data_IF_498132962767
#
_entry.id   IF_498132962767
#
_cell.length_a   1.000
_cell.length_b   1.000
_cell.length_c   1.000
_cell.angle_alpha   90.00
_cell.angle_beta   90.00
_cell.angle_gamma   90.00
#
_symmetry.space_group_name_H-M   'P 1'
#
loop_
_entity.id
_entity.type
_entity.pdbx_description
1 polymer ?
#
# COMPACT_ATOMS: atom_id res chain seq x y z
N UNK A 1 -14.78 14.14 7.61
CA UNK A 1 -13.33 14.28 7.37
C UNK A 1 -12.36 14.72 8.25
N UNK A 2 -11.47 14.40 7.81
CA UNK A 2 -10.08 14.49 8.94
C UNK A 2 -10.26 16.02 9.42
N UNK A 3 -10.45 16.74 10.42
CA UNK A 3 -10.02 17.76 11.16
C UNK A 3 -8.61 18.00 11.61
N UNK A 4 -7.85 18.47 10.17
CA UNK A 4 -6.64 19.10 10.62
C UNK A 4 -6.16 20.22 11.00
N UNK A 5 -6.07 19.53 12.61
CA UNK A 5 -5.26 20.58 13.68
C UNK A 5 -3.94 21.12 12.68
N UNK A 6 -3.57 22.60 12.60
CA UNK A 6 -2.33 23.08 12.14
C UNK A 6 -0.89 22.69 12.96
N UNK A 7 -1.36 22.22 14.32
CA UNK A 7 -0.23 22.12 15.46
C UNK A 7 0.32 20.93 15.51
N UNK A 8 -0.99 20.04 14.79
CA UNK A 8 -0.85 18.51 14.68
C UNK A 8 0.73 18.42 13.88
N UNK A 9 1.83 17.37 14.04
CA UNK A 9 2.60 16.57 13.19
C UNK A 9 1.77 15.24 13.30
N UNK A 10 1.07 14.85 12.03
CA UNK A 10 0.88 13.64 11.71
C UNK A 10 2.45 12.66 11.22
N UNK A 11 2.64 11.68 11.82
CA UNK A 11 3.45 10.93 11.65
C UNK A 11 2.88 9.71 10.67
N UNK A 12 3.43 9.42 9.75
CA UNK A 12 3.26 8.47 8.59
C UNK A 12 4.41 7.43 8.33
N UNK A 13 4.07 6.08 8.68
CA UNK A 13 4.88 4.85 8.56
C UNK A 13 5.09 4.49 6.90
N UNK A 14 6.03 5.05 6.51
CA UNK A 14 6.41 4.98 4.87
C UNK A 14 7.01 3.51 4.77
N UNK A 15 6.21 2.84 4.09
CA UNK A 15 6.12 1.22 3.60
C UNK A 15 5.90 0.63 4.84
N UNK A 16 5.54 1.00 5.75
CA UNK A 16 5.44 0.63 7.10
C UNK A 16 6.85 1.62 8.30
N UNK A 17 7.27 0.77 9.09
CA UNK A 17 9.14 1.42 10.21
C UNK A 17 9.89 1.05 9.20
N UNK A 18 10.07 1.22 7.68
CA UNK A 18 11.23 0.80 6.85
C UNK A 18 12.33 1.52 7.23
N UNK A 19 12.91 2.28 8.66
CA UNK A 19 14.04 2.34 9.62
C UNK A 19 14.46 1.35 9.92
N UNK A 20 13.55 0.33 11.08
CA UNK A 20 13.64 -0.55 11.89
C UNK A 20 13.62 -2.06 11.16
N UNK A 21 12.69 -1.86 10.30
CA UNK A 21 12.38 -3.64 9.54
C UNK A 21 12.23 -3.41 8.08
N UNK A 22 12.35 -4.68 7.52
CA UNK A 22 11.87 -4.77 6.18
C UNK A 22 10.87 -3.96 5.69
N UNK A 23 11.10 -3.31 4.89
CA UNK A 23 9.85 -2.26 4.26
C UNK A 23 8.92 -3.25 3.50
N UNK A 24 7.58 -2.67 3.31
CA UNK A 24 6.01 -3.45 3.13
C UNK A 24 6.22 -4.78 3.62
N UNK A 25 6.56 -4.69 4.78
CA UNK A 25 6.60 -6.01 5.45
C UNK A 25 5.34 -6.27 6.65
N UNK A 26 4.87 -7.57 7.09
CA UNK A 26 4.09 -6.92 8.65
C UNK A 26 5.06 -6.61 9.61
N UNK A 27 6.17 -7.20 9.32
CA UNK A 27 6.99 -6.59 10.67
C UNK A 27 7.20 -5.11 10.56
N UNK A 28 7.54 -4.18 9.84
CA UNK A 28 7.37 -3.44 9.66
C UNK A 28 6.01 -2.53 10.00
N UNK A 29 5.72 -2.92 9.58
CA UNK A 29 3.52 -2.73 10.00
C UNK A 29 3.35 -2.68 11.57
N UNK A 30 3.97 -3.83 11.54
CA UNK A 30 3.93 -4.20 13.02
C UNK A 30 4.83 -3.01 14.27
N UNK A 31 5.77 -3.00 13.48
CA UNK A 31 7.02 -1.87 14.55
C UNK A 31 5.97 -0.52 14.06
N UNK A 32 5.82 0.01 12.96
CA UNK A 32 4.81 1.14 12.77
C UNK A 32 3.77 1.37 13.82
N UNK A 33 3.10 0.14 14.04
CA UNK A 33 1.75 0.33 14.87
C UNK A 33 2.67 0.26 16.53
N UNK A 34 3.36 -0.38 16.78
CA UNK A 34 3.67 -0.04 18.39
C UNK A 34 4.67 0.97 18.24
N UNK A 35 5.05 1.90 17.59
CA UNK A 35 5.40 3.15 17.50
C UNK A 35 3.99 4.45 17.61
N UNK A 36 3.30 3.69 17.38
CA UNK A 36 1.62 4.69 17.68
C UNK A 36 2.06 5.48 16.06
N UNK A 37 2.40 5.41 15.11
CA UNK A 37 1.96 6.59 14.22
C UNK A 37 0.70 6.78 13.55
N UNK A 38 0.14 7.89 13.09
CA UNK A 38 -1.39 7.89 12.75
C UNK A 38 -1.27 7.19 11.64
N UNK A 39 -0.53 6.95 10.51
CA UNK A 39 -0.98 6.29 9.46
C UNK A 39 0.19 5.48 8.64
N UNK A 40 -0.02 4.36 8.55
CA UNK A 40 0.91 3.74 7.42
C UNK A 40 0.95 3.75 6.00
N UNK A 41 2.29 3.74 5.15
CA UNK A 41 1.65 3.72 3.91
C UNK A 41 2.52 2.76 3.22
N UNK A 42 2.10 1.75 2.66
CA UNK A 42 2.28 0.67 1.64
C UNK A 42 2.56 0.27 0.22
N UNK A 43 3.28 -0.39 -0.30
CA UNK A 43 3.04 -0.25 -1.80
C UNK A 43 2.41 -1.45 -2.36
N UNK A 44 0.98 -1.21 -3.03
CA UNK A 44 0.59 -2.53 -3.44
C UNK A 44 1.07 -3.08 -5.17
N UNK A 45 1.03 -3.95 -5.33
CA UNK A 45 1.53 -4.70 -7.50
C UNK A 45 0.31 -6.11 -6.81
N UNK A 46 0.22 -6.00 -8.57
CA UNK A 46 -1.05 -6.84 -8.56
C UNK A 46 0.13 -8.25 -9.64
N UNK A 47 -0.77 -9.49 -9.06
CA UNK A 47 -0.03 -10.69 -9.42
C UNK A 47 -0.45 -10.94 -10.72
N UNK A 48 -0.15 -12.46 -11.24
CA UNK A 48 -0.55 -12.50 -12.72
C UNK A 48 -2.05 -12.82 -12.50
N UNK A 49 -2.41 -13.42 -11.28
CA UNK A 49 -3.88 -14.19 -11.21
C UNK A 49 -4.52 -13.01 -10.47
N UNK A 50 -4.53 -11.82 -10.76
CA UNK A 50 -5.36 -10.33 -10.20
C UNK A 50 -5.31 -10.13 -8.75
N UNK A 51 -4.37 -10.80 -8.11
CA UNK A 51 -4.16 -11.00 -6.22
C UNK A 51 -3.63 -9.54 -6.23
N UNK A 52 -3.08 -9.32 -4.90
CA UNK A 52 -2.82 -8.26 -4.19
C UNK A 52 -1.66 -8.62 -3.66
N UNK A 53 -0.28 -8.03 -3.21
CA UNK A 53 1.03 -8.10 -2.37
C UNK A 53 0.93 -6.35 -2.40
N UNK A 54 1.90 -6.60 -1.19
CA UNK A 54 2.47 -5.63 -0.92
C UNK A 54 4.00 -5.70 -1.02
N UNK A 55 4.22 -4.52 -2.09
CA UNK A 55 5.61 -4.54 -2.83
C UNK A 55 5.72 -3.50 -3.60
N UNK A 56 7.38 -2.36 -3.09
CA UNK A 56 7.37 -1.58 -4.22
C UNK A 56 7.92 -2.12 -5.39
N UNK A 57 8.88 -2.76 -5.64
CA UNK A 57 9.42 -2.68 -6.97
C UNK A 57 8.62 -3.46 -8.11
N UNK A 58 8.68 -3.37 -9.53
CA UNK A 58 8.26 -4.00 -10.60
C UNK A 58 9.22 -5.13 -10.43
N UNK A 59 10.18 -5.61 -9.80
CA UNK A 59 11.04 -6.72 -10.02
C UNK A 59 11.45 -7.67 -8.93
N UNK A 60 11.22 -8.97 -8.52
CA UNK A 60 11.68 -9.30 -6.99
C UNK A 60 12.98 -9.20 -6.98
N UNK A 61 14.15 -9.03 -7.93
CA UNK A 61 15.03 -9.70 -7.83
C UNK A 61 16.16 -8.72 -6.58
N UNK A 62 16.07 -7.60 -6.86
CA UNK A 62 17.05 -6.89 -5.44
C UNK A 62 16.69 -7.28 -4.30
N UNK A 63 15.24 -7.52 -4.06
CA UNK A 63 14.97 -7.39 -2.19
C UNK A 63 14.73 -8.75 -1.93
N UNK A 64 14.11 -10.00 -2.98
CA UNK A 64 13.63 -11.23 -2.45
C UNK A 64 14.68 -11.84 -2.82
N UNK A 65 14.59 -13.35 -2.75
CA UNK A 65 14.95 -15.15 -3.04
C UNK A 65 14.49 -15.20 -4.42
N UNK A 66 13.42 -14.39 -5.44
CA UNK A 66 13.03 -14.71 -6.28
C UNK A 66 13.08 -13.58 -7.34
N UNK A 67 12.92 -13.87 -8.61
CA UNK A 67 13.46 -12.93 -9.64
C UNK A 67 12.14 -13.44 -10.69
N UNK A 68 12.17 -11.77 -11.84
CA UNK A 68 11.05 -11.24 -12.44
C UNK A 68 10.18 -10.25 -11.49
N UNK A 69 9.51 -10.16 -12.38
CA UNK A 69 8.24 -9.46 -12.77
C UNK A 69 7.41 -9.52 -11.38
N UNK A 70 6.45 -8.73 -10.87
CA UNK A 70 5.77 -9.61 -9.61
C UNK A 70 4.11 -9.93 -10.72
N UNK A 71 3.76 -8.94 -11.89
CA UNK A 71 3.29 -9.44 -12.71
C UNK A 71 2.93 -10.61 -13.61
N UNK A 72 4.21 -11.62 -13.35
CA UNK A 72 4.36 -12.37 -13.84
C UNK A 72 4.39 -13.76 -12.76
N UNK A 73 4.48 -13.78 -11.75
CA UNK A 73 3.76 -14.35 -10.82
C UNK A 73 2.47 -14.64 -10.40
N UNK A 74 2.09 -15.56 -9.77
CA UNK A 74 1.02 -16.28 -9.46
C UNK A 74 1.05 -15.76 -7.93
N UNK A 75 -0.44 -15.98 -6.74
CA UNK A 75 -0.21 -15.56 -5.50
C UNK A 75 0.72 -16.61 -5.17
N UNK A 76 0.35 -17.76 -5.39
CA UNK A 76 0.92 -19.27 -4.72
C UNK A 76 2.18 -19.60 -5.04
N UNK A 77 2.74 -19.26 -6.42
CA UNK A 77 4.06 -19.02 -6.76
C UNK A 77 5.10 -18.11 -5.82
N UNK A 78 4.52 -16.69 -4.85
CA UNK A 78 4.97 -16.32 -3.84
C UNK A 78 4.82 -16.67 -2.32
N UNK A 79 3.77 -17.28 -2.30
CA UNK A 79 4.08 -18.00 -0.66
C UNK A 79 5.09 -18.07 -0.13
N UNK A 80 6.48 -18.81 -1.01
CA UNK A 80 7.74 -18.94 0.03
C UNK A 80 8.80 -17.51 -0.96
N UNK A 81 8.56 -17.00 -1.02
CA UNK A 81 8.97 -15.39 -1.56
C UNK A 81 9.35 -14.75 0.43
N UNK A 82 10.58 -14.38 0.40
CA UNK A 82 11.12 -14.03 1.90
C UNK A 82 12.19 -12.75 0.99
N UNK A 83 12.33 -11.78 1.50
CA UNK A 83 13.03 -10.62 1.87
C UNK A 83 14.34 -10.83 2.41
N UNK A 84 15.17 -10.70 2.30
CA UNK A 84 16.86 -10.92 2.99
C UNK A 84 17.78 -9.70 2.43
N UNK A 85 17.56 -8.67 2.53
CA UNK A 85 18.42 -7.87 2.77
C UNK A 85 18.59 -6.91 4.05
N UNK A 86 17.72 -6.73 4.59
CA UNK A 86 17.43 -6.27 6.36
C UNK A 86 18.26 -6.79 6.85
N UNK A 87 19.60 -6.14 7.70
CA UNK A 87 20.30 -6.66 8.36
C UNK A 87 20.36 -6.15 9.83
N UNK A 88 19.96 -7.19 11.06
CA UNK A 88 20.23 -6.44 11.88
C UNK A 88 21.50 -6.12 12.62
N UNK A 89 21.09 -5.46 14.07
CA UNK A 89 22.27 -4.81 15.15
C UNK A 89 23.98 -5.81 14.49
N UNK A 90 23.26 -7.09 14.91
CA UNK A 90 24.34 -8.10 15.20
C UNK A 90 25.05 -8.52 13.74
N UNK A 91 24.74 -7.65 13.07
CA UNK A 91 24.88 -8.57 11.39
C UNK A 91 24.28 -9.62 10.48
N UNK A 92 23.35 -10.02 11.57
CA UNK A 92 22.38 -11.36 10.56
C UNK A 92 21.46 -10.05 9.72
N UNK A 93 21.12 -11.27 8.89
CA UNK A 93 20.09 -10.96 7.89
C UNK A 93 18.94 -11.53 8.13
N UNK A 94 17.72 -10.56 8.28
CA UNK A 94 16.39 -11.00 8.86
C UNK A 94 15.83 -11.45 7.75
N UNK A 95 15.04 -12.67 7.35
CA UNK A 95 14.25 -13.13 6.80
C UNK A 95 12.73 -12.83 7.04
N UNK A 96 12.37 -12.04 6.08
CA UNK A 96 10.81 -11.84 6.59
C UNK A 96 9.91 -12.51 5.01
N UNK A 97 8.88 -12.78 5.02
CA UNK A 97 7.69 -13.38 3.84
C UNK A 97 7.23 -12.09 3.65
N UNK A 98 6.77 -12.32 1.67
CA UNK A 98 6.15 -11.75 1.34
C UNK A 98 4.78 -11.66 1.98
N UNK A 99 4.29 -10.29 2.04
CA UNK A 99 2.34 -10.05 2.49
C UNK A 99 1.73 -10.30 1.59
N UNK A 100 0.66 -10.49 1.36
CA UNK A 100 -0.54 -10.22 0.90
C UNK A 100 -1.68 -9.35 1.32
N UNK A 101 -2.11 -8.02 0.18
CA UNK A 101 -2.76 -7.44 1.01
C UNK A 101 -4.13 -7.79 1.57
N UNK A 102 -4.64 -9.46 1.40
CA UNK A 102 -5.39 -10.28 2.64
C UNK A 102 -5.28 -10.39 3.93
N UNK A 103 -3.50 -10.98 3.65
CA UNK A 103 -2.46 -11.40 4.64
C UNK A 103 -2.89 -9.82 5.86
N UNK A 104 -2.34 -9.17 5.18
CA UNK A 104 -2.05 -7.34 5.98
C UNK A 104 -4.07 -7.23 6.40
N UNK A 105 -4.35 -7.13 5.54
CA UNK A 105 -6.12 -6.66 6.17
C UNK A 105 -6.73 -7.51 7.44
N UNK A 106 -6.37 -9.24 7.13
CA UNK A 106 -7.02 -9.72 8.24
C UNK A 106 -6.09 -9.60 9.79
N UNK A 107 -5.17 -8.99 9.56
CA UNK A 107 -4.34 -8.91 10.73
C UNK A 107 -4.71 -7.19 11.13
N UNK A 108 -5.01 -6.30 10.74
CA UNK A 108 -5.40 -5.08 11.01
C UNK A 108 -7.17 -5.49 11.61
N UNK A 109 -7.84 -5.91 10.54
CA UNK A 109 -9.38 -6.26 10.95
C UNK A 109 -9.15 -6.30 12.42
N UNK A 110 -8.19 -7.84 13.16
CA UNK A 110 -8.36 -8.10 14.34
C UNK A 110 -7.87 -6.92 15.10
N UNK A 111 -6.65 -6.54 14.80
CA UNK A 111 -6.47 -5.05 15.34
C UNK A 111 -6.84 -3.85 16.63
N UNK A 112 -8.12 -3.72 15.10
CA UNK A 112 -9.23 -2.79 15.21
C UNK A 112 -10.04 -3.11 15.94
N UNK A 113 -10.96 -4.41 16.67
CA UNK A 113 -11.45 -4.34 17.31
C UNK A 113 -10.95 -4.49 18.83
N UNK A 114 -9.40 -4.54 19.13
CA UNK A 114 -8.85 -4.15 20.66
C UNK A 114 -7.67 -3.17 20.52
N UNK A 115 -8.02 -2.46 19.86
CA UNK A 115 -7.08 -1.17 19.92
C UNK A 115 -6.83 -0.38 18.94
N UNK A 116 -6.72 0.82 19.22
CA UNK A 116 -6.44 2.24 17.96
C UNK A 116 -5.30 1.59 16.66
N UNK A 117 -5.95 1.67 15.71
CA UNK A 117 -5.47 1.37 14.29
C UNK A 117 -5.27 2.68 13.64
N UNK A 118 -3.61 2.28 13.05
CA UNK A 118 -3.54 3.54 12.34
C UNK A 118 -4.19 3.27 11.12
N UNK A 119 -4.69 4.81 10.32
CA UNK A 119 -5.19 4.93 8.94
C UNK A 119 -4.09 4.14 7.93
N UNK A 120 -4.43 3.86 7.02
CA UNK A 120 -3.43 3.01 5.71
C UNK A 120 -3.83 3.43 4.13
N UNK A 121 -2.40 3.87 3.74
CA UNK A 121 -2.29 4.52 2.73
C UNK A 121 -1.86 3.30 1.60
N UNK A 122 -2.64 3.00 0.48
CA UNK A 122 -2.21 2.22 0.14
C UNK A 122 -1.96 2.89 -1.92
N UNK A 123 -0.03 2.31 -1.68
CA UNK A 123 -0.30 3.27 -3.20
C UNK A 123 -0.63 1.93 -4.50
N UNK A 124 -1.34 2.00 -4.67
CA UNK A 124 -1.67 1.69 -6.05
C UNK A 124 -0.53 1.70 -7.04
N UNK A 125 0.54 0.96 -7.52
CA UNK A 125 1.52 1.16 -8.62
C UNK A 125 1.02 0.72 -9.99
N UNK A 126 1.98 0.41 -10.76
CA UNK A 126 1.58 1.16 -12.30
C UNK A 126 0.42 -0.08 -13.05
N UNK A 127 -0.24 -0.34 -14.13
CA UNK A 127 -1.11 -1.28 -14.52
C UNK A 127 -2.13 -2.17 -13.46
N UNK A 128 -2.96 -1.67 -12.99
CA UNK A 128 -3.96 -2.61 -12.28
C UNK A 128 -4.97 -2.96 -13.17
N UNK A 129 -5.24 -4.37 -13.65
CA UNK A 129 -6.00 -4.65 -14.29
C UNK A 129 -8.05 -4.42 -13.74
N UNK A 130 -8.75 -4.29 -14.35
CA UNK A 130 -10.20 -3.95 -13.86
C UNK A 130 -10.74 -5.06 -12.81
N UNK A 131 -10.04 -6.28 -12.55
CA UNK A 131 -10.41 -7.31 -12.47
C UNK A 131 -9.51 -6.91 -10.71
N UNK A 132 -8.35 -7.11 -10.70
CA UNK A 132 -7.66 -6.71 -9.83
C UNK A 132 -8.14 -5.37 -8.66
N UNK A 133 -8.93 -4.28 -9.16
CA UNK A 133 -9.15 -3.39 -8.43
C UNK A 133 -10.29 -3.33 -8.26
N UNK A 134 -11.47 -4.34 -9.05
CA UNK A 134 -12.44 -5.36 -8.08
C UNK A 134 -12.36 -6.13 -7.13
N UNK A 135 -10.91 -6.62 -7.20
CA UNK A 135 -10.35 -7.43 -6.04
C UNK A 135 -10.16 -6.59 -4.58
N UNK A 136 -9.06 -5.61 -5.22
CA UNK A 136 -9.08 -4.49 -3.99
C UNK A 136 -10.06 -4.09 -3.37
N UNK A 137 -11.04 -3.39 -4.15
CA UNK A 137 -12.24 -3.11 -3.24
C UNK A 137 -13.24 -4.12 -2.84
N UNK A 138 -13.64 -5.46 -3.39
CA UNK A 138 -14.04 -6.24 -2.39
C UNK A 138 -12.85 -6.78 -1.24
N UNK A 139 -11.87 -7.09 -0.91
CA UNK A 139 -11.00 -6.92 0.24
C UNK A 139 -11.61 -5.63 0.86
N UNK A 140 -11.37 -4.38 0.69
CA UNK A 140 -11.66 -3.36 1.46
C UNK A 140 -12.92 -3.65 2.58
N UNK A 141 -13.75 -4.15 1.46
CA UNK A 141 -15.33 -4.17 2.34
C UNK A 141 -15.18 -5.55 2.75
N UNK A 142 -14.73 -6.39 2.52
CA UNK A 142 -14.66 -7.84 3.18
C UNK A 142 -14.26 -7.36 4.47
N UNK A 143 -13.30 -6.54 4.46
CA UNK A 143 -12.56 -6.74 6.47
C UNK A 143 -12.96 -5.29 6.84
N UNK A 144 -14.23 -4.71 6.32
CA UNK A 144 -14.55 -3.74 6.84
C UNK A 144 -13.31 -2.02 7.00
N UNK A 145 -12.79 -1.89 5.77
CA UNK A 145 -11.66 -1.03 5.49
C UNK A 145 -12.37 -0.30 4.99
N UNK A 146 -12.77 0.45 4.20
CA UNK A 146 -13.45 1.42 4.06
C UNK A 146 -13.13 2.72 4.42
N UNK A 147 -13.53 2.81 5.58
CA UNK A 147 -13.12 3.70 6.31
C UNK A 147 -12.07 4.35 6.54
N UNK A 148 -11.39 3.02 6.18
CA UNK A 148 -9.34 3.24 7.03
C UNK A 148 -8.40 3.27 5.96
N UNK A 149 -8.59 2.84 4.24
CA UNK A 149 -8.27 3.05 3.93
C UNK A 149 -8.29 4.44 2.60
N UNK A 150 -7.04 4.85 2.47
CA UNK A 150 -6.84 5.94 1.56
C UNK A 150 -5.79 5.15 -0.20
N UNK A 151 -6.57 5.65 -1.10
CA UNK A 151 -5.94 5.09 -2.37
C UNK A 151 -5.09 5.97 -2.97
N UNK A 152 -4.06 5.53 -2.69
CA UNK A 152 -2.96 6.60 -3.51
C UNK A 152 -2.25 6.17 -5.05
N UNK A 153 -2.20 7.09 -5.97
CA UNK A 153 -1.37 6.45 -7.51
C UNK A 153 -0.47 7.92 -7.85
N UNK A 154 0.31 7.70 -8.56
CA UNK A 154 1.18 9.02 -9.82
C UNK A 154 -0.03 8.66 -11.04
N UNK A 155 -0.76 7.43 -11.01
CA UNK A 155 -1.50 7.28 -12.32
C UNK A 155 -3.03 7.61 -12.27
N UNK A 156 -3.11 8.57 -12.45
CA UNK A 156 -4.59 9.16 -12.56
C UNK A 156 -5.66 8.47 -13.15
N UNK A 157 -5.26 7.73 -14.16
CA UNK A 157 -6.35 6.56 -15.07
C UNK A 157 -6.50 5.82 -13.89
N UNK A 158 -5.69 5.27 -12.99
CA UNK A 158 -6.12 3.88 -12.39
C UNK A 158 -7.11 4.80 -11.01
N UNK A 159 -6.79 5.41 -10.45
CA UNK A 159 -8.00 6.25 -9.43
C UNK A 159 -9.15 6.59 -10.21
N UNK A 160 -9.00 7.11 -11.63
CA UNK A 160 -10.65 7.33 -12.15
C UNK A 160 -11.12 6.04 -12.52
N UNK A 161 -10.60 5.32 -12.30
CA UNK A 161 -11.41 3.54 -12.34
C UNK A 161 -12.00 3.34 -11.02
N UNK A 162 -11.31 3.48 -10.36
CA UNK A 162 -11.39 3.55 -9.07
C UNK A 162 -12.87 4.05 -8.48
N UNK A 163 -13.06 5.33 -9.08
CA UNK A 163 -13.77 6.12 -9.18
C UNK A 163 -15.25 5.59 -9.62
N UNK A 164 -14.85 5.17 -10.72
CA UNK A 164 -15.65 4.14 -11.81
C UNK A 164 -16.80 3.26 -10.76
N UNK A 165 -16.06 2.81 -10.42
CA UNK A 165 -16.47 1.51 -9.71
C UNK A 165 -16.55 1.74 -7.93
N UNK A 166 -16.03 2.70 -7.73
CA UNK A 166 -16.77 3.00 -5.96
C UNK A 166 -16.44 4.39 -5.95
N UNK A 167 -17.38 5.01 -5.42
CA UNK A 167 -17.96 6.84 -5.20
C UNK A 167 -17.51 6.85 -3.41
N UNK A 168 -16.82 5.82 -2.84
CA UNK A 168 -17.04 6.32 -1.23
C UNK A 168 -15.77 5.83 -0.81
N UNK A 169 -14.88 5.19 -1.27
CA UNK A 169 -13.39 5.52 -0.65
C UNK A 169 -12.69 6.82 -0.70
N UNK A 170 -11.52 6.69 -0.26
CA UNK A 170 -11.23 7.94 -0.70
C UNK A 170 -10.01 7.53 -1.84
N UNK A 171 -9.45 8.92 -2.24
CA UNK A 171 -7.98 8.63 -3.28
C UNK A 171 -7.66 9.88 -3.14
N UNK A 172 -6.24 9.64 -3.34
CA UNK A 172 -5.19 11.04 -3.19
C UNK A 172 -4.73 10.86 -4.93
N UNK A 173 -4.27 11.91 -5.57
CA UNK A 173 -2.88 11.75 -6.74
C UNK A 173 -2.02 12.41 -6.46
N UNK A 174 -0.91 11.61 -5.84
CA UNK A 174 0.43 11.97 -6.32
C UNK A 174 1.28 12.40 -7.84
N UNK A 175 2.16 13.44 -6.94
CA UNK A 175 2.58 14.69 -8.09
C UNK A 175 4.58 13.74 -7.58
N UNK A 176 5.10 13.84 -8.89
CA UNK A 176 6.38 13.79 -8.73
C UNK A 176 6.88 14.97 -9.31
N UNK A 177 8.45 15.54 -9.50
CA UNK A 177 9.17 16.26 -10.14
C UNK A 177 9.23 16.05 -11.87
N UNK A 178 8.79 14.50 -11.95
CA UNK A 178 8.46 13.85 -13.40
C UNK A 178 6.86 14.23 -14.18
N UNK A 179 6.22 14.68 -12.73
CA UNK A 179 4.85 14.56 -12.99
C UNK A 179 4.08 16.02 -14.13
N UNK A 180 4.28 15.87 -15.21
CA UNK A 180 4.23 16.85 -15.99
C UNK A 180 3.52 18.47 -16.00
N UNK A 181 4.49 18.92 -16.31
CA UNK A 181 4.35 21.03 -15.36
C UNK A 181 2.32 21.09 -15.76
N UNK A 182 1.88 20.48 -16.51
CA UNK A 182 0.53 20.21 -17.38
C UNK A 182 -0.26 19.99 -15.95
N UNK A 183 -0.16 18.64 -15.59
CA UNK A 183 -0.54 18.05 -14.50
C UNK A 183 -1.03 18.82 -13.29
N UNK A 184 -0.06 19.79 -12.85
CA UNK A 184 0.40 20.60 -11.75
C UNK A 184 -1.26 21.65 -11.42
N UNK A 185 -1.39 22.09 -12.93
CA UNK A 185 -2.16 23.41 -13.11
C UNK A 185 -3.83 22.88 -13.42
N UNK A 186 -3.79 21.46 -13.64
CA UNK A 186 -5.18 20.91 -14.03
C UNK A 186 -5.58 19.84 -12.71
N UNK A 187 -4.92 19.61 -11.85
CA UNK A 187 -5.04 19.24 -10.52
C UNK A 187 -6.08 19.87 -9.57
N UNK A 188 -5.66 21.45 -9.55
CA UNK A 188 -6.42 22.34 -8.80
C UNK A 188 -8.05 22.22 -9.52
N UNK A 189 -7.99 22.30 -11.05
CA UNK A 189 -9.10 22.32 -11.76
C UNK A 189 -10.09 21.44 -11.60
N UNK A 190 -9.27 19.80 -11.43
CA UNK A 190 -10.35 18.74 -11.56
C UNK A 190 -10.75 18.13 -10.53
N UNK A 191 -10.97 18.39 -9.25
CA UNK A 191 -11.45 18.65 -7.58
C UNK A 191 -12.79 19.13 -7.75
N UNK A 192 -12.71 20.09 -8.69
CA UNK A 192 -13.91 21.49 -8.66
C UNK A 192 -14.88 20.90 -9.92
N UNK A 193 -15.09 19.41 -10.77
CA UNK A 193 -15.83 18.99 -11.64
C UNK A 193 -16.41 17.46 -11.73
N UNK A 194 -16.09 16.91 -10.73
CA UNK A 194 -17.09 16.04 -10.24
C UNK A 194 -18.31 16.46 -9.40
#
# INVERSE_FOLDING_TARGET
>A
MFELDPNYFFVIGHRGNEVYDTENSLSAIKTAIKYQVDMVEVDIQMTKDNRLIIFHDRFLNKKTNLSGKVKRHKLSELQNAYYNYFKLPNGEIKKEGLCSLETLFKFLSKLKTNQKCPKLILELKFRFTLNALKNLISLIYRYNMEKFVILDSFEKGILRKVRKLDTDLFCSLLLSKVSNKKIIKKGIKILNKI
#
